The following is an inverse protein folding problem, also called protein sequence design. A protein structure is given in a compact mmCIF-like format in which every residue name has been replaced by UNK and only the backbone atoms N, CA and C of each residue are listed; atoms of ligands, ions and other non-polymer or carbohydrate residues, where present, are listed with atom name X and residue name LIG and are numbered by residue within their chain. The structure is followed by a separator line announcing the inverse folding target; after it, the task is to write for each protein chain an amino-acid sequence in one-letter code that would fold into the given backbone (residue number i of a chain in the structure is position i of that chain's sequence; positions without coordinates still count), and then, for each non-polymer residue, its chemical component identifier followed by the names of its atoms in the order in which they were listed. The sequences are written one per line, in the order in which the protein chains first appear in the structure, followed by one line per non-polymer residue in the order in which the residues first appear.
data_IF_555660096164
#
_entry.id   IF_555660096164
#
_cell.length_a   1.000
_cell.length_b   1.000
_cell.length_c   1.000
_cell.angle_alpha   90.00
_cell.angle_beta   90.00
_cell.angle_gamma   90.00
#
_symmetry.space_group_name_H-M   'P 1'
#
loop_
_entity.id
_entity.type
_entity.pdbx_description
1 polymer ?
#
# COMPACT_ATOMS: atom_id res chain seq x y z
N UNK A 1 9.26 14.50 7.97
CA UNK A 1 8.52 15.10 6.68
C UNK A 1 9.90 15.09 5.63
N UNK A 2 9.37 13.98 5.04
CA UNK A 2 10.16 13.63 3.78
C UNK A 2 9.53 14.96 2.15
N UNK A 3 10.22 15.92 2.29
CA UNK A 3 10.02 16.98 1.72
C UNK A 3 10.33 16.79 0.25
N UNK A 4 10.08 16.09 -0.44
CA UNK A 4 9.91 15.69 -1.96
C UNK A 4 9.73 14.17 -2.36
N UNK A 5 8.41 14.10 -2.72
CA UNK A 5 7.88 13.04 -3.66
C UNK A 5 8.75 12.33 -4.48
N UNK A 6 9.70 12.44 -5.08
CA UNK A 6 10.49 12.20 -6.21
C UNK A 6 11.58 11.64 -5.41
N UNK A 7 12.00 11.75 -3.79
CA UNK A 7 12.72 10.95 -3.38
C UNK A 7 12.22 9.41 -2.60
N UNK A 8 11.26 9.38 -2.61
CA UNK A 8 10.27 8.76 -2.10
C UNK A 8 10.31 7.69 -3.26
N UNK A 9 9.50 8.03 -4.33
CA UNK A 9 9.53 7.26 -5.52
C UNK A 9 10.77 6.71 -5.94
N UNK A 10 11.91 7.61 -5.81
CA UNK A 10 13.72 6.44 -5.99
C UNK A 10 13.83 5.74 -5.39
N UNK A 11 12.96 5.87 -4.00
CA UNK A 11 13.48 4.61 -3.00
C UNK A 11 12.57 3.74 -3.23
N UNK A 12 11.03 3.83 -3.25
CA UNK A 12 10.17 2.69 -3.70
C UNK A 12 10.97 2.22 -4.74
N UNK A 13 11.12 2.36 -6.09
CA UNK A 13 11.86 1.56 -7.30
C UNK A 13 13.34 0.82 -7.14
N UNK A 14 13.32 0.91 -5.55
CA UNK A 14 15.15 0.27 -5.33
C UNK A 14 14.61 -0.84 -4.13
N UNK A 15 12.94 -0.97 -4.09
CA UNK A 15 12.68 -1.96 -3.29
C UNK A 15 12.86 -3.60 -3.72
N UNK A 16 13.43 -4.17 -3.09
CA UNK A 16 13.22 -6.03 -3.40
C UNK A 16 12.77 -6.53 -4.45
N UNK A 17 11.25 -5.81 -3.46
CA UNK A 17 9.43 -6.19 -3.98
C UNK A 17 8.94 -5.06 -4.11
N UNK A 18 7.76 -5.18 -5.01
CA UNK A 18 7.14 -4.27 -4.93
C UNK A 18 7.90 -2.58 -5.55
N UNK A 19 8.66 -2.90 -6.21
CA UNK A 19 9.55 -1.90 -7.50
C UNK A 19 9.16 -1.18 -8.65
N UNK A 20 7.95 -1.93 -8.82
CA UNK A 20 6.97 -1.63 -9.79
C UNK A 20 6.03 -0.54 -9.88
N UNK A 21 5.65 -1.03 -9.02
CA UNK A 21 4.00 -0.09 -8.43
C UNK A 21 4.80 1.30 -7.96
N UNK A 22 6.32 2.27 -7.97
CA UNK A 22 6.27 3.15 -8.37
C UNK A 22 5.74 3.85 -9.44
N UNK A 23 5.48 3.00 -10.21
CA UNK A 23 4.93 3.89 -11.90
C UNK A 23 3.80 4.06 -11.70
N UNK A 24 3.19 2.99 -11.39
CA UNK A 24 1.62 2.79 -11.16
C UNK A 24 1.32 3.78 -10.36
N UNK A 25 1.97 4.21 -9.21
CA UNK A 25 1.54 5.41 -7.90
C UNK A 25 1.99 6.45 -8.79
N UNK A 26 2.81 6.68 -9.63
CA UNK A 26 3.48 7.84 -10.39
C UNK A 26 2.38 8.34 -11.01
N UNK A 27 2.04 7.18 -12.21
CA UNK A 27 0.68 7.08 -12.87
C UNK A 27 -0.65 8.09 -11.97
N UNK A 28 -1.37 7.50 -10.84
CA UNK A 28 -2.00 7.48 -10.45
C UNK A 28 -2.01 9.13 -9.83
N UNK A 29 -0.68 10.15 -9.52
CA UNK A 29 -0.29 11.25 -9.43
C UNK A 29 -0.28 12.31 -10.28
N UNK A 30 -0.10 11.77 -11.59
CA UNK A 30 0.05 12.73 -12.49
C UNK A 30 -0.66 12.56 -13.68
N UNK A 31 -1.66 11.61 -13.74
CA UNK A 31 -2.56 11.41 -14.79
C UNK A 31 -4.34 12.29 -13.99
N UNK A 32 -4.61 12.22 -15.20
CA UNK A 32 -6.45 13.49 -14.55
C UNK A 32 -6.83 12.86 -14.10
N UNK A 33 -8.44 13.29 -13.34
CA UNK A 33 -9.25 12.59 -12.77
C UNK A 33 -10.79 12.77 -13.77
N UNK A 34 -10.94 13.25 -14.65
CA UNK A 34 -11.58 12.85 -16.03
C UNK A 34 -12.47 11.32 -15.48
N UNK A 35 -14.07 11.30 -15.97
CA UNK A 35 -14.51 9.87 -15.54
C UNK A 35 -14.23 9.27 -16.35
N UNK A 36 -13.53 8.39 -17.61
CA UNK A 36 -13.08 7.76 -18.10
C UNK A 36 -11.48 7.06 -17.62
N UNK A 37 -10.95 8.28 -16.99
CA UNK A 37 -9.75 8.07 -16.32
C UNK A 37 -9.91 7.52 -15.07
N UNK A 38 -10.93 7.83 -14.32
CA UNK A 38 -11.29 7.65 -13.04
C UNK A 38 -11.24 5.75 -13.15
N UNK A 39 -12.14 5.41 -13.69
CA UNK A 39 -12.68 4.08 -14.47
C UNK A 39 -10.97 3.17 -14.22
N UNK A 40 -10.38 3.86 -14.33
CA UNK A 40 -8.98 2.90 -15.19
C UNK A 40 -8.18 3.03 -13.81
N UNK A 41 -8.32 4.20 -13.24
CA UNK A 41 -7.29 4.62 -11.86
C UNK A 41 -7.89 4.15 -10.79
N UNK A 42 -9.40 3.49 -11.12
CA UNK A 42 -9.95 2.39 -9.53
C UNK A 42 -9.63 0.91 -10.24
N UNK A 43 -9.18 0.46 -11.45
CA UNK A 43 -8.98 -1.08 -11.31
C UNK A 43 -6.97 -0.91 -11.35
N UNK A 44 -6.23 0.14 -10.89
CA UNK A 44 -5.08 0.63 -11.01
C UNK A 44 -5.07 0.28 -9.31
N UNK A 45 -5.69 0.83 -8.55
CA UNK A 45 -5.64 1.09 -7.33
C UNK A 45 -6.07 -0.69 -6.90
N UNK A 46 -6.57 -1.02 -7.20
CA UNK A 46 -7.67 -2.72 -6.71
C UNK A 46 -6.16 -3.24 -7.18
N UNK A 47 -5.35 -3.17 -8.27
CA UNK A 47 -4.14 -3.94 -8.80
C UNK A 47 -3.12 -3.95 -7.71
N UNK A 48 -2.89 -2.24 -7.40
CA UNK A 48 -1.75 -1.95 -6.67
C UNK A 48 -1.78 -2.78 -5.01
N UNK A 49 -3.13 -2.97 -4.65
CA UNK A 49 -3.88 -3.45 -3.32
C UNK A 49 -3.51 -4.50 -3.21
N UNK A 50 -3.96 -5.56 -4.06
CA UNK A 50 -3.90 -7.27 -4.61
C UNK A 50 -2.39 -6.96 -4.70
N UNK A 51 -1.54 -6.56 -5.12
CA UNK A 51 -0.25 -6.90 -5.44
C UNK A 51 0.51 -6.61 -3.93
N UNK A 52 -0.17 -5.95 -2.81
CA UNK A 52 0.62 -5.30 -1.92
C UNK A 52 -0.36 -6.82 -0.79
N UNK A 53 -1.60 -7.14 -0.92
CA UNK A 53 -1.75 -7.91 -0.27
C UNK A 53 -0.96 -9.49 -0.57
N UNK A 54 -0.79 -9.63 -1.69
CA UNK A 54 -0.02 -11.20 -2.21
C UNK A 54 1.55 -11.03 -1.66
N UNK A 55 1.88 -10.00 -1.73
CA UNK A 55 3.36 -10.17 -0.55
C UNK A 55 3.04 -9.99 0.81
N UNK A 56 2.21 -9.74 1.62
CA UNK A 56 1.94 -9.52 2.54
C UNK A 56 1.64 -10.84 3.12
N UNK A 57 0.85 -11.99 2.24
CA UNK A 57 0.44 -12.72 2.90
C UNK A 57 2.05 -14.32 1.85
N UNK A 58 2.79 -13.98 1.62
CA UNK A 58 4.12 -14.76 0.91
C UNK A 58 5.18 -13.86 2.20
N UNK A 59 4.66 -13.02 2.83
CA UNK A 59 5.63 -12.96 4.10
C UNK A 59 5.56 -13.50 5.10
N UNK A 60 4.11 -14.01 5.25
CA UNK A 60 3.17 -14.54 6.42
C UNK A 60 3.48 -13.13 7.37
N UNK A 61 2.60 -12.32 7.04
CA UNK A 61 2.71 -11.22 8.04
C UNK A 61 1.32 -10.76 8.26
N UNK A 62 0.07 -11.15 7.58
CA UNK A 62 -1.54 -11.04 7.57
C UNK A 62 -1.77 -12.94 7.78
N UNK A 63 -2.95 -12.90 8.74
CA UNK A 63 -3.71 -14.28 8.35
C UNK A 63 -4.88 -14.29 7.82
N UNK A 64 -5.24 -12.68 7.26
CA UNK A 64 -6.56 -12.13 6.42
C UNK A 64 -6.51 -12.61 4.91
N UNK A 65 -7.70 -13.57 4.64
CA UNK A 65 -7.73 -14.23 3.35
C UNK A 65 -8.67 -13.77 2.43
N UNK A 66 -8.84 -12.33 2.19
CA UNK A 66 -9.55 -11.37 1.10
C UNK A 66 -8.93 -10.38 0.71
N UNK A 67 -9.62 -10.15 -0.36
CA UNK A 67 -8.88 -8.99 -1.23
C UNK A 67 -8.81 -7.69 -0.62
N UNK A 68 -9.63 -7.53 0.85
CA UNK A 68 -9.59 -6.35 1.24
C UNK A 68 -8.50 -5.73 2.06
N UNK A 69 -8.05 -4.55 1.80
CA UNK A 69 -6.30 -4.26 2.19
C UNK A 69 -6.87 -3.67 3.64
N UNK A 70 -7.42 -3.39 3.96
CA UNK A 70 -7.86 -2.75 5.48
C UNK A 70 -8.37 -3.75 6.24
N UNK A 71 -8.87 -5.24 6.01
CA UNK A 71 -8.60 -6.13 7.29
C UNK A 71 -7.24 -6.54 7.05
N UNK A 72 -6.17 -6.66 5.97
CA UNK A 72 -4.58 -6.94 6.42
C UNK A 72 -4.55 -6.23 7.11
N UNK A 73 -4.45 -5.03 7.22
CA UNK A 73 -4.14 -3.99 8.38
C UNK A 73 -4.17 -4.08 9.76
N UNK A 74 -5.58 -4.60 9.75
CA UNK A 74 -6.04 -5.05 10.82
C UNK A 74 -5.27 -6.42 11.58
N UNK A 75 -5.25 -7.54 10.61
CA UNK A 75 -4.65 -8.53 11.03
C UNK A 75 -3.30 -8.31 11.38
N UNK A 76 -2.52 -7.29 10.74
CA UNK A 76 -0.96 -7.33 11.18
C UNK A 76 -0.76 -6.50 12.35
N UNK A 77 -1.83 -5.52 13.11
CA UNK A 77 -1.61 -4.91 14.17
C UNK A 77 -1.82 -5.77 15.18
N UNK A 78 -3.13 -6.84 15.15
CA UNK A 78 -3.13 -7.25 15.94
C UNK A 78 -2.34 -8.20 16.17
N UNK A 79 -1.48 -8.86 15.64
CA UNK A 79 -0.21 -9.50 15.73
C UNK A 79 1.22 -8.78 16.25
N UNK A 80 0.68 -7.40 16.82
CA UNK A 80 1.71 -6.74 17.28
C UNK A 80 2.11 -6.95 18.57
N UNK A 81 3.14 -7.37 18.76
CA UNK A 81 3.06 -7.92 20.94
C UNK A 81 3.32 -6.92 21.29
N UNK A 82 3.61 -5.39 21.44
CA UNK A 82 3.80 -4.26 22.17
C UNK A 82 2.34 -3.66 22.26
N UNK A 83 2.00 -3.53 23.19
CA UNK A 83 1.05 -2.68 23.58
C UNK A 83 0.26 -1.61 23.36
N UNK A 84 1.64 -0.80 23.19
CA UNK A 84 1.76 0.93 23.08
C UNK A 84 1.71 0.84 21.79
N UNK A 85 2.13 0.01 20.74
CA UNK A 85 2.15 0.29 19.26
C UNK A 85 1.09 -0.32 18.70
N UNK A 86 0.24 -1.14 19.46
CA UNK A 86 -0.92 -1.80 18.82
C UNK A 86 -2.18 -0.83 18.95
N UNK A 87 -1.94 -0.33 20.06
CA UNK A 87 -3.27 0.86 19.98
C UNK A 87 -3.13 2.06 19.90
N UNK A 88 -2.35 2.13 19.06
CA UNK A 88 -2.00 3.56 17.78
C UNK A 88 -3.20 3.37 16.96
N UNK A 89 -3.50 4.55 16.69
CA UNK A 89 -4.46 4.65 15.32
C UNK A 89 -3.91 3.29 14.30
N UNK A 90 -4.72 2.66 13.45
CA UNK A 90 -3.89 1.96 12.08
C UNK A 90 -3.24 2.91 11.31
N UNK A 91 -3.84 4.32 11.60
CA UNK A 91 -3.21 5.54 10.08
C UNK A 91 -2.19 6.24 11.48
N UNK A 92 -1.78 6.08 12.17
CA UNK A 92 -0.77 6.89 12.94
C UNK A 92 0.40 7.16 12.81
N UNK A 93 1.02 6.26 11.74
CA UNK A 93 2.37 6.10 11.13
C UNK A 93 2.79 6.91 9.70
N UNK A 94 1.80 8.26 9.54
CA UNK A 94 1.60 9.09 8.98
C UNK A 94 2.68 10.58 8.88
#
# INVERSE_FOLDING_TARGET
YQPYYKWTFRALRALPLLSEEAELLEYLLTTDNEPETAEEKYHVIEGIAADIIDVLMEQNLTEANCGDLEKHAYSVNDRIGDGELRNLHILAGI
#
